data_IF_627710147608
#
_entry.id   IF_627710147608
#
_cell.length_a   1.000
_cell.length_b   1.000
_cell.length_c   1.000
_cell.angle_alpha   90.00
_cell.angle_beta   90.00
_cell.angle_gamma   90.00
#
_symmetry.space_group_name_H-M   'P 1'
#
loop_
_entity.id
_entity.type
_entity.pdbx_description
1 polymer ?
#
# COMPACT_ATOMS: atom_id res chain seq x y z
N UNK A 1 5.78 0.13 2.12
CA UNK A 1 5.82 -1.13 2.56
C UNK A 1 4.61 -1.26 2.24
N UNK A 2 4.61 -2.57 1.05
CA UNK A 2 3.53 -3.05 0.98
C UNK A 2 2.69 -4.26 1.81
N UNK A 3 1.62 -4.46 2.11
CA UNK A 3 1.14 -5.28 2.46
C UNK A 3 -0.02 -6.22 2.46
N UNK A 4 -0.41 -7.24 2.24
CA UNK A 4 -1.51 -7.88 1.62
C UNK A 4 -2.92 -7.50 2.69
N UNK A 5 -3.90 -7.44 2.15
CA UNK A 5 -5.28 -6.95 2.51
C UNK A 5 -5.67 -8.28 3.55
N UNK A 6 -5.93 -8.21 4.78
CA UNK A 6 -6.68 -9.30 5.86
C UNK A 6 -8.27 -9.33 5.34
N UNK A 7 -8.52 -8.43 4.99
CA UNK A 7 -10.34 -8.31 4.46
C UNK A 7 -10.37 -9.46 2.78
N UNK A 8 -9.38 -9.38 2.54
CA UNK A 8 -9.45 -10.57 1.17
C UNK A 8 -8.44 -11.97 1.28
N UNK A 9 -8.67 -12.22 2.76
CA UNK A 9 -7.61 -13.88 2.78
C UNK A 9 -9.13 -14.50 2.75
N UNK A 10 -8.18 -16.02 2.24
CA UNK A 10 -9.33 -16.85 1.98
C UNK A 10 -9.46 -17.73 2.96
N UNK A 11 -8.21 -17.85 3.87
CA UNK A 11 -9.04 -18.19 5.14
C UNK A 11 -9.00 -17.18 6.60
N UNK A 12 -9.56 -17.52 8.00
CA UNK A 12 -9.08 -16.74 9.05
C UNK A 12 -7.56 -17.16 9.33
N UNK A 13 -7.36 -18.05 8.80
CA UNK A 13 -5.81 -18.22 9.59
C UNK A 13 -4.71 -17.50 8.91
N UNK A 14 -4.81 -17.12 7.63
CA UNK A 14 -4.41 -16.62 6.26
C UNK A 14 -4.86 -14.99 6.98
N UNK A 15 -6.28 -14.33 7.62
CA UNK A 15 -6.40 -13.25 7.75
C UNK A 15 -5.70 -12.50 8.95
N UNK A 16 -5.70 -14.12 9.79
CA UNK A 16 -4.85 -13.59 10.98
C UNK A 16 -3.43 -13.04 10.95
N UNK A 17 -2.55 -13.86 9.84
CA UNK A 17 -1.24 -13.88 9.71
C UNK A 17 -0.63 -12.39 8.80
N UNK A 18 -2.12 -12.10 8.16
CA UNK A 18 -2.15 -10.38 7.39
C UNK A 18 -2.56 -9.21 8.29
N UNK A 19 -3.07 -9.43 9.20
CA UNK A 19 -3.27 -8.76 10.63
C UNK A 19 -1.66 -8.56 11.36
N UNK A 20 -0.82 -9.48 11.81
CA UNK A 20 0.29 -10.01 12.64
C UNK A 20 1.05 -9.04 11.60
N UNK A 21 1.19 -9.21 10.62
CA UNK A 21 2.39 -8.65 9.46
C UNK A 21 1.77 -6.60 9.62
N UNK A 22 0.70 -6.12 9.77
CA UNK A 22 0.23 -4.90 9.68
C UNK A 22 0.69 -4.48 11.16
N UNK A 23 0.26 -5.11 12.31
CA UNK A 23 0.71 -4.93 13.69
C UNK A 23 2.07 -4.45 13.71
N UNK A 24 2.77 -5.91 13.11
CA UNK A 24 4.73 -5.88 13.56
C UNK A 24 4.88 -4.35 12.80
N UNK A 25 4.59 -3.78 11.43
CA UNK A 25 4.87 -2.73 10.67
C UNK A 25 4.42 -1.41 11.76
N UNK A 26 3.39 -1.47 12.31
CA UNK A 26 2.88 -0.47 13.40
C UNK A 26 3.70 0.10 14.08
N UNK A 27 4.03 -1.08 15.36
CA UNK A 27 4.77 -1.24 16.38
C UNK A 27 6.02 -0.41 15.58
N UNK A 28 6.59 -0.71 14.88
CA UNK A 28 7.86 -0.02 14.33
C UNK A 28 7.74 1.59 13.96
N UNK A 29 6.41 2.02 13.83
CA UNK A 29 6.07 3.50 13.74
C UNK A 29 5.45 3.88 12.47
N UNK A 30 5.37 2.99 10.97
CA UNK A 30 4.26 2.76 10.19
C UNK A 30 3.01 3.01 10.44
N UNK A 31 2.47 3.63 9.51
CA UNK A 31 1.07 3.83 9.65
C UNK A 31 0.48 3.04 8.40
N UNK A 32 -0.96 2.83 8.21
CA UNK A 32 -1.69 2.57 6.64
C UNK A 32 -2.28 3.80 6.44
N UNK A 33 -1.72 4.00 4.72
CA UNK A 33 -1.73 5.16 4.25
C UNK A 33 -3.28 4.61 3.47
N UNK A 34 -4.06 6.25 3.43
CA UNK A 34 -5.61 5.98 3.38
C UNK A 34 -6.34 6.69 1.86
N UNK A 35 -6.60 6.03 1.27
CA UNK A 35 -7.17 6.48 -0.30
C UNK A 35 -6.58 5.93 -1.20
N UNK A 36 -5.67 5.19 -0.70
CA UNK A 36 -5.12 4.44 -1.98
C UNK A 36 -5.75 2.93 -2.18
N UNK A 37 -6.18 2.80 -3.14
CA UNK A 37 -6.40 1.33 -3.55
C UNK A 37 -5.58 0.57 -4.56
N UNK A 38 -5.22 0.00 -4.27
CA UNK A 38 -3.70 -0.86 -5.46
C UNK A 38 -4.03 -2.16 -5.05
N UNK A 39 -3.07 -2.67 -6.17
CA UNK A 39 -2.80 -3.94 -6.41
C UNK A 39 -1.23 -4.40 -7.48
N UNK A 40 -0.69 -5.45 -6.77
CA UNK A 40 0.20 -5.77 -7.35
C UNK A 40 -0.45 -7.34 -8.61
N UNK A 41 -0.57 -7.32 -9.37
CA UNK A 41 -0.77 -8.26 -9.78
C UNK A 41 -2.14 -9.19 -9.37
N UNK A 42 -3.40 -7.83 -9.77
CA UNK A 42 -4.31 -8.31 -9.29
C UNK A 42 -4.78 -9.11 -7.71
N UNK A 43 -3.16 -8.77 -6.77
CA UNK A 43 -3.40 -8.79 -5.31
C UNK A 43 -3.93 -8.01 -4.88
N UNK A 44 -4.72 -7.27 -3.87
CA UNK A 44 -5.14 -5.95 -3.17
C UNK A 44 -4.15 -6.17 -2.06
N UNK A 45 -3.63 -4.95 -2.08
CA UNK A 45 -2.62 -4.61 -0.94
C UNK A 45 -2.73 -3.23 -0.50
N UNK A 46 -2.37 -3.50 1.24
CA UNK A 46 -2.20 -1.87 1.30
C UNK A 46 -0.79 -1.50 1.54
N UNK A 47 -0.84 -0.19 1.46
CA UNK A 47 0.34 0.30 1.44
C UNK A 47 0.44 1.39 3.23
N UNK A 48 1.87 1.51 3.76
CA UNK A 48 2.55 1.44 5.02
C UNK A 48 3.51 2.53 4.87
N UNK A 49 3.51 3.44 5.08
CA UNK A 49 4.57 4.33 5.31
C UNK A 49 5.12 4.90 6.61
N UNK A 50 6.23 5.09 7.13
CA UNK A 50 7.01 5.92 7.85
C UNK A 50 7.08 7.05 8.06
N UNK A 51 6.40 8.23 8.38
CA UNK A 51 6.64 9.17 8.25
C UNK A 51 7.95 10.12 8.65
N UNK A 52 8.98 10.42 7.63
CA UNK A 52 10.25 11.21 8.25
C UNK A 52 10.25 12.64 8.46
N UNK A 53 9.49 13.03 7.70
CA UNK A 53 9.66 14.48 7.68
C UNK A 53 8.00 15.59 7.41
N UNK A 54 7.10 14.63 6.75
CA UNK A 54 6.17 15.24 6.17
C UNK A 54 4.85 14.48 6.96
N UNK A 55 4.05 15.34 7.34
CA UNK A 55 2.65 14.60 7.93
C UNK A 55 1.97 13.68 7.41
N UNK A 56 1.12 12.72 8.64
CA UNK A 56 0.40 11.80 7.97
C UNK A 56 -0.64 12.61 6.57
N UNK A 57 -1.51 13.72 7.26
CA UNK A 57 -2.33 14.37 6.59
C UNK A 57 -1.68 14.32 4.80
N UNK A 58 -0.40 15.29 5.10
CA UNK A 58 0.31 15.59 3.17
C UNK A 58 0.61 14.43 2.70
N UNK A 59 1.30 13.18 3.31
CA UNK A 59 1.30 11.74 2.77
C UNK A 59 -0.03 11.52 2.29
N UNK A 60 -1.09 11.17 2.96
CA UNK A 60 -2.36 11.10 2.33
C UNK A 60 -3.57 11.78 1.60
N UNK A 61 -2.62 13.08 0.82
CA UNK A 61 -3.38 13.91 0.20
C UNK A 61 -2.56 14.13 -1.02
N UNK A 62 -0.57 13.71 -1.21
CA UNK A 62 -0.20 13.44 -2.13
C UNK A 62 0.56 12.04 -2.80
N UNK A 63 -0.23 11.17 -1.68
CA UNK A 63 0.22 9.61 -2.27
C UNK A 63 0.05 9.02 -3.43
N UNK A 64 -1.02 9.52 -4.07
CA UNK A 64 -1.67 8.89 -5.58
C UNK A 64 -0.79 9.59 -6.41
N UNK A 65 -0.13 10.83 -6.48
CA UNK A 65 0.82 11.18 -6.91
C UNK A 65 2.02 10.89 -7.64
N UNK A 66 2.03 10.55 -5.42
CA UNK A 66 4.00 10.00 -5.87
C UNK A 66 4.03 8.57 -5.81
N UNK A 67 3.13 7.64 -5.65
CA UNK A 67 3.15 6.37 -5.91
C UNK A 67 3.21 5.97 -7.53
N UNK A 68 2.30 6.98 -8.43
CA UNK A 68 2.09 6.77 -9.91
C UNK A 68 3.83 7.27 -10.31
N UNK A 69 3.94 8.48 -9.96
CA UNK A 69 5.49 8.62 -10.40
C UNK A 69 6.51 7.75 -10.18
N UNK A 70 6.79 7.30 -9.02
CA UNK A 70 7.52 6.47 -8.34
C UNK A 70 7.65 5.03 -9.38
N UNK A 71 6.34 4.23 -9.72
CA UNK A 71 5.92 3.21 -10.22
C UNK A 71 6.08 3.37 -12.16
N UNK A 72 5.94 4.07 -12.19
CA UNK A 72 5.90 4.81 -13.63
C UNK A 72 7.85 5.00 -13.98
N UNK A 73 8.38 5.47 -12.81
CA UNK A 73 9.75 5.96 -13.35
C UNK A 73 10.38 3.86 -13.37
N UNK A 74 10.06 3.43 -12.17
CA UNK A 74 10.29 2.33 -12.43
C UNK A 74 10.05 1.19 -13.08
N UNK A 75 9.08 0.87 -13.61
CA UNK A 75 8.66 0.09 -14.72
C UNK A 75 8.72 0.44 -15.99
N UNK A 76 8.41 1.84 -15.81
CA UNK A 76 8.19 2.35 -17.14
C UNK A 76 6.52 2.38 -18.07
N UNK A 77 6.28 3.28 -18.85
CA UNK A 77 4.83 3.28 -19.51
C UNK A 77 4.53 1.94 -19.85
N UNK A 78 5.28 0.97 -20.10
CA UNK A 78 4.48 0.06 -20.93
C UNK A 78 3.83 -0.98 -19.50
N UNK A 79 4.57 -1.03 -18.17
CA UNK A 79 3.78 -2.34 -17.43
C UNK A 79 3.44 -1.82 -15.98
N UNK A 80 3.22 -0.31 -16.26
CA UNK A 80 2.64 0.54 -15.38
C UNK A 80 1.10 -0.10 -15.40
N UNK A 81 0.43 -0.18 -16.37
CA UNK A 81 -1.18 -0.64 -16.59
C UNK A 81 -1.37 -1.81 -15.49
N UNK A 82 -0.12 -2.76 -15.25
CA UNK A 82 -0.14 -3.94 -14.30
C UNK A 82 -0.35 -3.50 -12.52
N UNK A 83 -0.60 -1.97 -12.70
CA UNK A 83 -0.52 -1.40 -11.38
C UNK A 83 -2.43 -0.77 -11.44
N UNK A 84 -3.10 -1.70 -11.04
CA UNK A 84 -4.54 -0.91 -10.63
C UNK A 84 -4.79 0.26 -9.79
N UNK A 85 -4.72 1.82 -10.11
CA UNK A 85 -5.45 2.85 -9.22
C UNK A 85 -6.29 3.48 -9.50
N UNK A 86 -7.50 3.21 -9.13
CA UNK A 86 -8.94 3.82 -9.20
C UNK A 86 -8.94 5.49 -8.90
N UNK A 87 -9.67 5.48 -10.01
CA UNK A 87 -9.65 7.04 -10.21
C UNK A 87 -11.03 7.78 -8.77
#
# INVERSE_FOLDING_TARGET
>A
MEVERPDEANSESEGNYRRRRIEFYEEAGFYLIQGVDYSIWDIPMHLMALPLVASKETINQEIRRIMRELYLDLMGEALIHKMYFPS
#
